data_IF_728442434263
#
_entry.id   IF_728442434263
#
_cell.length_a   1.000
_cell.length_b   1.000
_cell.length_c   1.000
_cell.angle_alpha   90.00
_cell.angle_beta   90.00
_cell.angle_gamma   90.00
#
_symmetry.space_group_name_H-M   'P 1'
#
loop_
_entity.id
_entity.type
_entity.pdbx_description
1 polymer ?
#
# COMPACT_ATOMS: atom_id res chain seq x y z
N UNK A 1 -31.78 -21.94 -2.96
CA UNK A 1 -32.23 -22.06 -1.44
C UNK A 1 -32.16 -21.12 -1.01
N UNK A 2 -33.53 -20.78 0.15
CA UNK A 2 -33.39 -19.64 0.94
C UNK A 2 -32.89 -20.11 2.17
N UNK A 3 -32.40 -19.00 2.61
CA UNK A 3 -31.50 -18.77 3.94
C UNK A 3 -32.84 -19.40 4.91
N UNK A 4 -31.97 -19.59 6.48
CA UNK A 4 -33.00 -20.07 6.89
C UNK A 4 -33.76 -19.00 7.99
N UNK A 5 -33.28 -17.78 7.47
CA UNK A 5 -34.08 -16.45 8.09
C UNK A 5 -35.18 -15.97 6.88
N UNK A 6 -35.27 -16.71 6.05
CA UNK A 6 -36.62 -16.51 4.81
C UNK A 6 -36.31 -15.62 3.94
N UNK A 7 -35.78 -14.53 4.18
CA UNK A 7 -36.08 -13.00 4.00
C UNK A 7 -35.28 -13.31 2.78
N UNK A 8 -33.74 -13.63 2.20
CA UNK A 8 -32.45 -13.65 0.97
C UNK A 8 -32.08 -14.98 0.91
N UNK A 9 -31.79 -15.15 -0.46
CA UNK A 9 -31.35 -16.43 -0.79
C UNK A 9 -30.02 -16.55 -0.75
N UNK A 10 -29.59 -17.99 -0.23
CA UNK A 10 -28.09 -18.23 0.37
C UNK A 10 -27.21 -17.82 -0.58
N UNK A 11 -25.83 -17.26 -0.24
CA UNK A 11 -25.02 -16.12 -0.55
C UNK A 11 -23.64 -17.00 0.43
N UNK A 12 -23.61 -17.59 0.69
CA UNK A 12 -22.60 -19.04 1.94
C UNK A 12 -22.61 -19.81 1.66
N UNK A 13 -21.42 -20.50 1.43
CA UNK A 13 -21.00 -22.17 1.56
C UNK A 13 -21.41 -22.58 2.97
N UNK A 14 -22.07 -21.45 3.78
CA UNK A 14 -22.64 -22.14 4.93
C UNK A 14 -24.02 -22.59 5.18
N UNK A 15 -24.83 -22.22 4.02
CA UNK A 15 -26.12 -22.45 3.74
C UNK A 15 -26.71 -21.36 4.25
N UNK A 16 -26.44 -19.98 4.59
CA UNK A 16 -26.99 -18.46 5.56
C UNK A 16 -26.43 -17.79 4.29
N UNK A 17 -27.32 -16.62 4.28
CA UNK A 17 -27.38 -15.36 3.70
C UNK A 17 -26.18 -14.57 4.27
N UNK A 18 -25.65 -13.40 3.37
CA UNK A 18 -25.06 -12.68 4.09
C UNK A 18 -24.96 -12.29 4.77
N UNK A 19 -26.57 -11.45 5.41
CA UNK A 19 -26.45 -11.33 6.91
C UNK A 19 -26.63 -11.67 7.72
N UNK A 20 -27.12 -13.26 7.77
CA UNK A 20 -27.12 -14.51 8.64
C UNK A 20 -25.84 -14.90 8.98
N UNK A 21 -24.65 -14.96 7.86
CA UNK A 21 -23.37 -14.93 8.11
C UNK A 21 -22.71 -13.73 9.00
N UNK A 22 -23.24 -12.42 8.65
CA UNK A 22 -22.59 -11.57 9.48
C UNK A 22 -23.00 -11.71 10.63
N UNK A 23 -24.00 -11.97 10.95
CA UNK A 23 -24.61 -12.19 11.98
C UNK A 23 -24.26 -13.38 13.28
N UNK A 24 -23.43 -14.04 12.54
CA UNK A 24 -23.02 -15.51 13.33
C UNK A 24 -22.02 -15.32 14.42
N UNK A 25 -22.29 -15.71 15.81
CA UNK A 25 -21.10 -15.37 16.71
C UNK A 25 -20.16 -15.59 16.67
N UNK A 26 -18.64 -14.97 16.81
CA UNK A 26 -17.72 -15.36 15.98
C UNK A 26 -16.91 -14.56 14.73
N UNK A 27 -17.95 -13.98 13.95
CA UNK A 27 -17.39 -13.67 12.69
C UNK A 27 -16.61 -12.13 12.67
N UNK A 28 -17.48 -10.92 13.94
CA UNK A 28 -16.62 -9.87 14.03
C UNK A 28 -15.50 -10.16 14.71
N UNK A 29 -15.36 -10.96 15.80
CA UNK A 29 -13.90 -11.32 16.10
C UNK A 29 -12.87 -11.89 15.18
N UNK A 30 -13.62 -12.57 14.23
CA UNK A 30 -12.60 -13.15 13.26
C UNK A 30 -11.47 -11.73 12.35
N UNK A 31 -12.22 -10.56 12.61
CA UNK A 31 -11.86 -8.88 11.92
C UNK A 31 -10.79 -9.09 12.56
N UNK A 32 -9.61 -8.29 11.87
CA UNK A 32 -8.16 -8.66 12.42
C UNK A 32 -7.52 -7.26 12.35
N UNK A 33 -7.92 -6.35 13.68
CA UNK A 33 -7.00 -4.60 13.42
C UNK A 33 -6.19 -4.82 12.96
N UNK A 34 -5.70 -4.24 11.78
CA UNK A 34 -4.52 -4.00 11.10
C UNK A 34 -4.12 -2.37 11.69
N UNK A 35 -4.40 -1.72 12.80
CA UNK A 35 -3.98 -0.17 13.38
C UNK A 35 -2.47 0.15 13.50
N UNK A 36 -2.39 -1.04 14.21
CA UNK A 36 -0.42 -0.66 14.31
C UNK A 36 0.15 -1.19 13.43
N UNK A 37 0.12 -2.26 12.52
CA UNK A 37 0.69 -2.12 11.19
C UNK A 37 0.66 -0.92 10.28
N UNK A 38 -0.75 -0.20 10.32
CA UNK A 38 -1.12 1.18 9.54
C UNK A 38 0.09 2.02 10.08
N UNK A 39 0.11 2.25 11.49
CA UNK A 39 0.45 3.27 11.82
C UNK A 39 2.31 3.27 11.92
N UNK A 40 3.05 1.81 11.90
CA UNK A 40 4.26 1.55 11.49
C UNK A 40 4.70 1.96 10.38
N UNK A 41 3.34 1.45 9.24
CA UNK A 41 3.65 1.65 7.78
C UNK A 41 3.61 3.43 7.86
N UNK A 42 3.22 3.71 8.22
CA UNK A 42 2.39 5.35 7.58
C UNK A 42 3.99 6.35 8.06
N UNK A 43 4.83 6.16 9.33
CA UNK A 43 5.81 6.13 9.68
C UNK A 43 6.91 5.87 8.77
N UNK A 44 7.37 4.76 8.24
CA UNK A 44 8.15 4.15 7.67
C UNK A 44 8.12 4.68 6.48
N UNK A 45 6.71 4.81 5.79
CA UNK A 45 6.66 5.57 4.55
C UNK A 45 7.07 7.52 4.63
N UNK A 46 6.48 7.85 5.76
CA UNK A 46 6.62 9.23 6.06
C UNK A 46 8.50 9.66 6.18
N UNK A 47 9.24 8.49 6.87
CA UNK A 47 11.03 8.71 6.65
C UNK A 47 11.06 8.66 5.33
N UNK A 48 10.40 7.57 4.51
CA UNK A 48 11.33 7.70 3.13
C UNK A 48 10.26 8.41 2.65
N UNK A 49 9.55 8.98 2.56
CA UNK A 49 9.59 10.39 2.30
C UNK A 49 10.42 11.69 2.35
N UNK A 50 10.38 12.19 3.60
CA UNK A 50 11.44 13.05 3.73
C UNK A 50 13.38 12.53 3.44
N UNK A 51 13.34 11.36 3.50
CA UNK A 51 14.30 10.73 2.93
C UNK A 51 14.64 11.05 1.25
N UNK A 52 13.67 10.58 0.27
CA UNK A 52 13.53 11.15 -1.02
C UNK A 52 13.20 12.70 -0.84
N UNK A 53 12.56 14.01 -0.41
CA UNK A 53 12.77 14.61 -0.40
C UNK A 53 14.26 15.08 -0.40
N UNK A 54 14.78 14.61 0.57
CA UNK A 54 16.05 15.38 0.64
C UNK A 54 17.05 15.17 -0.63
N UNK A 55 17.09 13.46 -1.08
CA UNK A 55 17.70 13.43 -2.43
C UNK A 55 17.45 14.07 -3.29
N UNK A 56 15.50 14.56 -3.78
CA UNK A 56 15.38 15.65 -4.76
C UNK A 56 16.27 16.97 -4.39
N UNK A 57 16.36 17.33 -3.15
CA UNK A 57 17.44 18.73 -3.29
C UNK A 57 18.94 18.71 -3.24
N UNK A 58 19.21 17.41 -3.03
CA UNK A 58 20.67 17.81 -3.23
C UNK A 58 20.98 16.90 -4.75
N UNK A 59 19.88 16.50 -5.44
CA UNK A 59 20.39 16.12 -6.86
C UNK A 59 20.07 17.21 -7.91
N UNK A 60 19.31 18.22 -7.33
CA UNK A 60 19.11 19.23 -8.00
C UNK A 60 20.00 20.33 -7.86
N UNK A 61 20.82 20.73 -6.88
CA UNK A 61 21.86 20.91 -6.42
C UNK A 61 23.23 21.05 -6.96
N UNK A 62 23.35 19.44 -7.04
CA UNK A 62 24.12 19.13 -7.52
C UNK A 62 23.90 19.36 -9.65
N UNK A 63 22.98 19.21 -9.92
CA UNK A 63 22.80 19.37 -11.57
C UNK A 63 23.27 20.86 -11.76
N UNK A 64 22.85 21.86 -11.09
CA UNK A 64 23.33 23.18 -10.62
C UNK A 64 24.88 23.45 -10.83
N UNK A 65 25.25 22.89 -9.27
CA UNK A 65 26.95 22.59 -10.03
C UNK A 65 27.84 22.68 -11.29
N UNK A 66 27.06 21.08 -11.42
CA UNK A 66 27.75 20.75 -12.54
C UNK A 66 27.56 21.76 -13.71
N UNK A 67 26.28 22.35 -13.80
CA UNK A 67 26.09 23.14 -15.03
C UNK A 67 27.12 24.84 -14.97
N UNK A 68 27.35 25.01 -13.43
CA UNK A 68 28.59 26.00 -13.29
C UNK A 68 29.85 25.64 -13.82
N UNK A 69 30.23 24.66 -13.41
CA UNK A 69 31.09 24.32 -14.12
C UNK A 69 31.60 23.81 -15.61
N UNK A 70 30.78 23.17 -16.00
CA UNK A 70 30.58 23.65 -17.61
C UNK A 70 30.64 24.76 -18.34
N UNK A 71 30.09 26.01 -17.60
CA UNK A 71 29.84 27.47 -18.19
C UNK A 71 31.14 27.98 -17.79
N UNK A 72 32.35 27.43 -17.08
CA UNK A 72 33.41 27.88 -16.79
C UNK A 72 33.55 28.71 -15.27
N UNK A 73 32.68 28.95 -14.65
CA UNK A 73 32.62 29.66 -13.63
C UNK A 73 33.59 29.82 -12.26
N UNK A 74 34.12 31.15 -12.27
CA UNK A 74 34.99 30.83 -11.36
C UNK A 74 34.57 30.67 -10.15
N UNK A 75 35.43 29.90 -9.39
CA UNK A 75 35.24 29.80 -7.80
C UNK A 75 34.62 28.66 -7.48
N UNK A 76 34.10 27.51 -8.40
CA UNK A 76 33.95 26.09 -8.31
C UNK A 76 34.99 25.12 -7.81
N UNK A 77 35.73 24.56 -6.65
CA UNK A 77 36.17 23.88 -6.56
C UNK A 77 35.87 22.26 -7.44
N UNK A 78 36.69 21.86 -8.44
CA UNK A 78 36.45 20.75 -9.29
C UNK A 78 36.22 19.84 -8.56
N UNK A 79 37.03 19.33 -7.23
CA UNK A 79 36.61 18.27 -6.37
C UNK A 79 35.04 17.87 -5.83
N UNK A 80 34.33 19.36 -5.64
CA UNK A 80 32.94 19.37 -4.97
C UNK A 80 32.18 18.44 -5.05
N UNK A 81 31.64 18.14 -6.73
CA UNK A 81 30.78 17.69 -7.15
C UNK A 81 31.32 15.89 -7.10
N UNK A 82 32.07 15.42 -6.82
CA UNK A 82 32.85 13.70 -6.34
C UNK A 82 32.74 14.06 -4.45
N UNK A 83 32.83 15.02 -4.13
CA UNK A 83 32.45 14.46 -1.93
C UNK A 83 31.10 14.99 -2.25
N UNK A 84 30.05 15.77 -2.79
CA UNK A 84 28.67 15.62 -2.75
C UNK A 84 28.59 14.27 -3.21
N UNK A 85 28.78 13.54 -4.39
CA UNK A 85 28.30 12.54 -4.51
C UNK A 85 28.83 11.72 -4.01
N UNK A 86 29.56 11.17 -3.39
CA UNK A 86 30.00 10.35 -2.02
C UNK A 86 28.91 10.06 -0.86
N UNK A 87 28.72 11.52 -0.55
CA UNK A 87 27.42 12.53 0.47
C UNK A 87 25.98 11.16 -0.22
N UNK A 88 25.86 11.54 -1.22
CA UNK A 88 24.47 10.98 -1.57
C UNK A 88 24.24 9.90 -1.79
N UNK A 89 25.66 8.80 -1.89
CA UNK A 89 25.52 7.51 -2.17
C UNK A 89 25.24 6.69 -0.62
N UNK A 90 26.50 7.36 0.30
CA UNK A 90 26.13 6.96 1.93
C UNK A 90 25.06 7.23 2.13
N UNK A 91 24.58 7.99 1.89
CA UNK A 91 22.95 8.68 2.62
C UNK A 91 21.44 7.81 1.92
N UNK A 92 22.02 7.90 0.25
CA UNK A 92 20.69 6.50 0.33
C UNK A 92 21.49 5.07 0.48
N UNK A 93 22.21 4.62 0.95
CA UNK A 93 22.83 3.49 1.47
C UNK A 93 22.00 2.98 2.98
N UNK A 94 22.13 4.52 3.43
CA UNK A 94 21.55 4.06 5.04
C UNK A 94 20.06 4.15 4.42
N UNK A 95 19.08 4.60 3.77
CA UNK A 95 18.03 4.75 3.88
C UNK A 95 17.43 3.22 3.43
N UNK A 96 18.42 2.24 3.10
CA UNK A 96 18.25 0.48 2.55
C UNK A 96 17.26 0.35 3.55
N UNK A 97 17.83 0.12 5.01
CA UNK A 97 17.24 -0.69 5.61
C UNK A 97 15.83 -0.04 6.07
N UNK A 98 15.46 1.14 6.07
CA UNK A 98 14.25 1.81 5.93
C UNK A 98 13.13 1.21 4.87
N UNK A 99 13.95 1.53 3.57
CA UNK A 99 12.83 0.56 2.43
C UNK A 99 12.17 -0.85 2.98
N UNK A 100 13.63 -1.66 3.57
CA UNK A 100 13.47 -2.96 3.36
C UNK A 100 12.33 -3.34 4.09
N UNK A 101 12.29 -2.49 5.49
CA UNK A 101 11.17 -2.26 6.91
C UNK A 101 9.75 -1.98 6.33
N UNK A 102 9.90 -1.10 5.30
CA UNK A 102 8.83 -0.41 4.48
C UNK A 102 8.22 -1.96 4.04
N UNK A 103 8.99 -2.01 3.15
CA UNK A 103 8.04 -3.70 2.65
C UNK A 103 7.81 -4.37 3.54
N UNK A 104 8.63 -5.15 4.00
CA UNK A 104 8.17 -6.28 5.23
C UNK A 104 6.24 -5.48 5.62
N UNK A 105 6.74 -4.84 6.32
CA UNK A 105 5.44 -4.23 6.79
C UNK A 105 4.22 -3.69 5.99
N UNK A 106 4.92 -3.53 4.88
CA UNK A 106 3.04 -3.52 3.79
C UNK A 106 2.99 -4.36 3.41
N UNK A 107 3.67 -5.72 2.90
CA UNK A 107 3.10 -7.37 2.92
C UNK A 107 2.77 -7.91 4.28
N UNK A 108 2.74 -7.86 5.34
CA UNK A 108 1.83 -7.67 6.53
C UNK A 108 1.04 -6.97 6.52
N UNK A 109 0.79 -5.76 6.58
CA UNK A 109 -0.40 -5.12 6.56
C UNK A 109 -1.37 -5.50 5.81
N UNK A 110 -0.55 -5.28 4.33
CA UNK A 110 -1.68 -5.79 2.77
C UNK A 110 -2.36 -7.12 3.01
N UNK A 111 -1.67 -8.26 3.51
CA UNK A 111 -2.18 -9.43 3.88
C UNK A 111 -3.19 -9.66 5.34
N UNK A 112 -2.91 -8.48 5.80
CA UNK A 112 -4.23 -8.72 7.12
C UNK A 112 -5.29 -7.97 6.67
N UNK A 113 -4.93 -7.12 5.91
CA UNK A 113 -6.39 -5.85 5.82
C UNK A 113 -6.84 -7.29 4.18
N UNK A 114 -5.97 -7.70 3.41
CA UNK A 114 -6.93 -8.72 2.56
C UNK A 114 -7.88 -9.49 3.58
N UNK A 115 -7.38 -9.98 4.19
CA UNK A 115 -7.59 -11.60 4.87
C UNK A 115 -9.14 -10.56 6.05
N UNK A 116 -9.33 -9.39 6.15
CA UNK A 116 -10.14 -8.66 6.43
C UNK A 116 -11.14 -8.63 5.47
N UNK A 117 -10.82 -8.24 4.46
CA UNK A 117 -11.20 -8.12 2.83
C UNK A 117 -12.05 -9.53 2.58
N UNK A 118 -11.70 -10.66 2.49
CA UNK A 118 -12.43 -11.77 2.44
C UNK A 118 -13.67 -12.25 3.48
N UNK A 119 -13.28 -11.78 4.30
CA UNK A 119 -14.82 -11.66 5.38
C UNK A 119 -15.80 -10.72 5.11
N UNK A 120 -15.32 -9.73 4.71
CA UNK A 120 -16.11 -8.47 4.33
C UNK A 120 -17.04 -8.73 3.04
N UNK A 121 -16.08 -9.47 2.22
CA UNK A 121 -16.93 -9.96 0.56
C UNK A 121 -16.37 -11.40 0.32
N UNK A 122 -17.09 -12.02 1.12
CA UNK A 122 -16.21 -13.69 0.25
C UNK A 122 -16.15 -14.05 -1.10
N UNK A 123 -17.01 -13.41 -2.08
CA UNK A 123 -17.01 -14.26 -3.15
C UNK A 123 -16.72 -12.77 -4.05
N UNK A 124 -16.07 -11.72 -3.45
CA UNK A 124 -15.61 -10.77 -4.13
C UNK A 124 -14.33 -10.54 -4.86
N UNK A 125 -13.34 -11.06 -4.36
CA UNK A 125 -12.17 -11.25 -4.85
C UNK A 125 -11.40 -12.56 -6.38
N UNK A 126 -11.22 -11.42 -6.85
CA UNK A 126 -10.29 -12.22 -8.31
C UNK A 126 -9.54 -13.31 -8.34
N UNK A 127 -8.44 -13.08 -6.77
CA UNK A 127 -7.28 -13.69 -6.57
C UNK A 127 -7.32 -14.82 -5.34
N UNK A 128 -6.64 -15.30 -4.95
CA UNK A 128 -6.52 -16.40 -3.51
C UNK A 128 -5.86 -14.82 -2.81
N UNK A 129 -5.87 -15.17 -1.62
CA UNK A 129 -5.15 -14.51 -0.49
C UNK A 129 -3.41 -14.63 -0.71
N UNK A 130 -3.03 -15.84 -0.78
CA UNK A 130 -1.50 -15.84 -0.74
C UNK A 130 -0.96 -15.43 -2.12
N UNK A 131 -1.44 -14.69 -2.84
CA UNK A 131 -1.13 -13.53 -3.78
C UNK A 131 -0.48 -11.82 -3.34
N UNK A 132 -0.88 -12.21 -2.31
CA UNK A 132 -0.47 -10.57 -1.58
C UNK A 132 0.39 -10.84 -0.54
N UNK A 133 1.32 -12.28 -1.20
CA UNK A 133 2.76 -12.15 -0.97
C UNK A 133 3.59 -12.80 -2.71
N UNK A 134 3.00 -13.62 -2.66
CA UNK A 134 3.40 -14.36 -3.92
C UNK A 134 2.98 -13.35 -5.16
N UNK A 135 2.87 -12.44 -5.38
CA UNK A 135 2.75 -11.39 -6.71
C UNK A 135 3.46 -10.34 -6.31
N UNK A 136 4.09 -10.13 -5.30
CA UNK A 136 5.16 -9.30 -5.37
C UNK A 136 6.54 -9.76 -5.59
N UNK A 137 6.83 -11.15 -5.47
CA UNK A 137 8.07 -12.14 -5.84
C UNK A 137 7.65 -12.80 -7.56
N UNK A 138 6.82 -13.11 -7.79
CA UNK A 138 6.81 -13.78 -9.38
C UNK A 138 7.26 -12.65 -10.51
N UNK A 139 7.73 -12.85 -11.29
CA UNK A 139 7.87 -12.04 -12.24
C UNK A 139 6.99 -11.86 -13.25
N UNK A 140 6.54 -11.00 -13.91
CA UNK A 140 5.58 -10.71 -14.62
C UNK A 140 4.76 -10.51 -14.26
N UNK A 141 3.53 -10.83 -13.33
CA UNK A 141 2.34 -10.59 -12.71
C UNK A 141 2.62 -9.46 -11.22
N UNK A 142 4.05 -9.33 -11.33
CA UNK A 142 4.10 -8.37 -10.12
C UNK A 142 3.55 -6.89 -10.76
N UNK A 143 3.79 -6.99 -12.23
CA UNK A 143 3.32 -5.48 -12.61
C UNK A 143 1.12 -5.62 -12.87
N UNK A 144 0.62 -6.32 -12.39
CA UNK A 144 -0.22 -6.15 -12.11
C UNK A 144 -1.34 -6.86 -11.09
N UNK A 145 -0.96 -7.86 -10.44
CA UNK A 145 -1.32 -8.46 -9.10
C UNK A 145 -1.98 -7.63 -7.65
N UNK A 146 -0.26 -7.43 -7.77
CA UNK A 146 -0.62 -6.52 -5.96
C UNK A 146 -1.90 -5.01 -6.23
N UNK A 147 -1.41 -4.94 -7.49
CA UNK A 147 -2.95 -3.65 -8.33
C UNK A 147 -4.01 -4.09 -7.81
N UNK A 148 -4.73 -5.12 -8.74
CA UNK A 148 -5.68 -6.28 -8.99
C UNK A 148 -6.10 -6.09 -7.43
N UNK A 149 -5.27 -6.88 -6.60
CA UNK A 149 -5.44 -7.48 -5.21
C UNK A 149 -5.74 -6.03 -4.03
N UNK A 150 -4.90 -5.23 -4.42
CA UNK A 150 -5.64 -3.48 -3.95
C UNK A 150 -6.70 -3.11 -4.02
N UNK A 151 -7.23 -3.06 -5.38
CA UNK A 151 -8.66 -2.72 -5.91
C UNK A 151 -9.55 -3.53 -5.38
N UNK A 152 -9.48 -4.70 -5.26
CA UNK A 152 -10.73 -5.83 -4.90
C UNK A 152 -10.40 -5.60 -3.25
N UNK A 153 -9.28 -5.21 -2.52
CA UNK A 153 -9.76 -4.78 -0.71
C UNK A 153 -10.09 -3.68 -0.78
N UNK A 154 -9.89 -2.95 -1.33
CA UNK A 154 -10.78 -1.49 -1.42
C UNK A 154 -12.26 -1.68 -2.10
N UNK A 155 -12.72 -2.37 -2.55
CA UNK A 155 -13.77 -2.70 -2.91
C UNK A 155 -14.66 -3.20 -1.85
N UNK A 156 -14.22 -4.15 -0.86
CA UNK A 156 -14.53 -5.12 -0.20
C UNK A 156 -14.95 -4.11 1.16
N UNK A 157 -13.58 -3.59 1.29
CA UNK A 157 -14.06 -2.51 2.62
C UNK A 157 -14.71 -1.46 2.21
N UNK A 158 -15.35 -0.86 1.31
CA UNK A 158 -15.91 -0.14 1.27
C UNK A 158 -17.55 0.19 2.71
N UNK A 159 -17.97 1.46 2.91
CA UNK A 159 -18.58 1.54 3.90
C UNK A 159 -20.34 1.32 3.18
N UNK A 160 -21.22 0.78 3.67
CA UNK A 160 -22.66 0.87 3.44
C UNK A 160 -23.13 2.03 3.82
N UNK A 161 -23.62 2.33 2.77
CA UNK A 161 -25.10 3.21 2.98
C UNK A 161 -26.28 2.77 4.08
N UNK A 162 -26.97 3.90 4.51
CA UNK A 162 -28.46 3.65 4.93
C UNK A 162 -29.02 2.81 4.49
N UNK A 163 -29.13 2.17 3.40
CA UNK A 163 -29.51 1.29 2.55
C UNK A 163 -29.17 -0.21 2.25
N UNK A 164 -28.00 -0.12 3.46
CA UNK A 164 -27.26 -1.51 3.24
C UNK A 164 -26.43 -1.46 2.15
N UNK A 165 -26.36 -0.86 1.14
CA UNK A 165 -25.62 -0.69 -0.33
C UNK A 165 -24.11 -0.42 -0.15
N UNK A 166 -23.24 -0.95 -1.16
CA UNK A 166 -21.64 -0.59 -0.76
C UNK A 166 -21.20 0.73 -1.34
N UNK A 167 -21.11 1.87 -0.59
CA UNK A 167 -20.95 3.34 -1.48
C UNK A 167 -18.99 3.11 -1.73
N UNK A 168 -19.37 2.77 -3.05
CA UNK A 168 -17.28 2.06 -3.46
C UNK A 168 -17.09 3.78 -3.98
N UNK A 169 -15.80 4.16 -2.82
CA UNK A 169 -15.61 5.04 -3.07
C UNK A 169 -14.63 5.20 -4.15
N UNK A 170 -13.56 6.37 -4.57
CA UNK A 170 -12.88 6.77 -5.97
C UNK A 170 -11.71 5.74 -5.70
N UNK A 171 -10.99 5.15 -6.94
CA UNK A 171 -9.84 3.97 -7.01
C UNK A 171 -8.91 5.17 -7.82
N UNK A 172 -8.86 6.21 -7.55
CA UNK A 172 -7.47 7.33 -8.23
C UNK A 172 -6.52 7.37 -7.20
N UNK A 173 -6.64 7.34 -5.99
CA UNK A 173 -5.87 6.95 -4.89
C UNK A 173 -5.09 5.90 -5.24
N UNK A 174 -5.31 4.41 -5.49
CA UNK A 174 -4.94 3.06 -5.61
C UNK A 174 -3.96 3.10 -7.48
N UNK A 175 -4.91 3.74 -7.94
CA UNK A 175 -4.16 3.75 -9.50
C UNK A 175 -2.85 4.96 -9.62
N UNK A 176 -3.10 6.21 -8.53
CA UNK A 176 -1.61 6.71 -8.65
C UNK A 176 -0.86 6.49 -7.95
N UNK A 177 -1.44 5.66 -6.68
CA UNK A 177 0.11 5.18 -6.00
C UNK A 177 0.50 3.95 -6.68
N UNK A 178 0.52 3.22 -7.56
CA UNK A 178 0.48 1.96 -8.65
C UNK A 178 1.32 2.38 -9.42
N UNK A 179 0.70 3.53 -10.13
CA UNK A 179 1.69 4.33 -11.52
C UNK A 179 2.47 4.80 -11.13
N UNK A 180 2.46 5.69 -10.55
CA UNK A 180 3.86 6.79 -9.35
C UNK A 180 5.20 5.63 -8.95
N UNK A 181 5.15 4.34 -8.05
CA UNK A 181 5.53 3.62 -7.71
C UNK A 181 6.18 2.44 -8.72
N UNK A 182 5.70 2.17 -9.89
CA UNK A 182 5.90 1.57 -11.08
C UNK A 182 6.55 2.68 -11.92
N UNK A 183 6.30 3.60 -12.11
CA UNK A 183 7.28 4.51 -13.03
C UNK A 183 8.26 5.24 -12.17
N UNK A 184 8.34 5.37 -10.65
CA UNK A 184 9.60 5.00 -10.49
C UNK A 184 10.84 3.96 -10.21
N UNK A 185 10.27 2.60 -10.11
CA UNK A 185 10.95 1.67 -10.23
C UNK A 185 11.73 1.54 -11.77
N UNK A 186 10.83 2.03 -12.55
CA UNK A 186 11.12 1.91 -14.44
C UNK A 186 12.36 3.19 -14.59
N UNK A 187 12.19 4.34 -14.07
CA UNK A 187 12.81 5.52 -14.19
C UNK A 187 14.41 4.84 -13.28
N UNK A 188 14.12 4.17 -12.47
CA UNK A 188 15.59 3.94 -11.59
C UNK A 188 16.25 2.90 -12.13
N UNK A 189 15.76 1.70 -13.21
CA UNK A 189 16.55 1.40 -13.81
C UNK A 189 16.96 1.76 -14.68
N UNK A 190 16.39 2.66 -15.32
CA UNK A 190 17.07 3.65 -16.27
C UNK A 190 18.25 4.03 -16.07
N UNK A 191 17.83 5.09 -15.36
CA UNK A 191 18.93 5.63 -14.41
C UNK A 191 20.15 5.38 -13.80
N UNK A 192 20.00 3.93 -13.86
CA UNK A 192 21.00 2.93 -13.53
C UNK A 192 21.82 2.56 -14.37
N UNK A 193 21.27 2.19 -15.72
CA UNK A 193 21.52 1.60 -16.58
C UNK A 193 22.70 2.56 -17.33
N UNK A 194 22.06 4.08 -17.13
CA UNK A 194 23.07 5.19 -17.81
C UNK A 194 24.20 5.70 -16.80
N UNK A 195 24.20 5.61 -15.63
CA UNK A 195 25.32 5.85 -14.70
C UNK A 195 26.13 4.84 -14.54
N UNK A 196 25.64 3.25 -14.91
CA UNK A 196 26.91 2.06 -14.46
C UNK A 196 28.24 2.59 -16.00
N UNK A 197 29.47 3.09 -15.43
CA UNK A 197 30.49 3.21 -15.97
C UNK A 197 31.22 4.24 -16.63
N UNK A 198 30.78 5.40 -15.49
CA UNK A 198 31.26 6.61 -15.42
C UNK A 198 32.23 6.97 -14.33
N UNK A 199 33.06 7.15 -15.16
CA UNK A 199 35.00 7.76 -14.57
C UNK A 199 34.37 9.76 -15.32
N UNK A 200 34.09 10.77 -14.44
CA UNK A 200 34.21 11.75 -15.11
C UNK A 200 35.50 12.49 -15.37
N UNK A 201 36.33 12.04 -16.93
CA UNK A 201 37.30 12.65 -17.62
C UNK A 201 37.17 13.60 -18.75
N UNK A 202 36.21 14.04 -18.75
CA UNK A 202 35.93 15.01 -20.06
C UNK A 202 34.41 15.56 -20.35
N UNK A 203 34.28 16.65 -20.67
CA UNK A 203 33.26 17.38 -20.76
C UNK A 203 31.68 16.83 -20.96
N UNK A 204 32.04 15.55 -21.85
CA UNK A 204 31.03 14.74 -22.28
C UNK A 204 30.60 13.96 -21.22
N UNK A 205 31.09 13.61 -20.49
CA UNK A 205 31.10 13.25 -19.16
C UNK A 205 30.29 13.97 -18.07
N UNK A 206 30.42 15.39 -18.00
CA UNK A 206 29.82 16.02 -17.17
C UNK A 206 28.02 16.24 -17.94
N UNK A 207 27.59 16.22 -18.94
CA UNK A 207 26.60 16.45 -19.31
C UNK A 207 25.83 15.33 -19.55
N UNK A 208 26.66 13.75 -19.38
CA UNK A 208 25.74 12.70 -19.24
C UNK A 208 25.67 12.88 -17.80
N UNK A 209 26.57 12.92 -17.03
CA UNK A 209 26.19 13.35 -15.35
C UNK A 209 24.92 13.98 -15.11
N UNK A 210 24.56 15.03 -15.93
CA UNK A 210 23.48 15.97 -16.09
C UNK A 210 22.23 15.26 -16.39
N UNK A 211 22.46 14.85 -17.18
CA UNK A 211 20.93 13.36 -17.70
C UNK A 211 20.84 12.25 -16.24
N UNK A 212 22.28 12.18 -15.91
CA UNK A 212 21.81 11.09 -15.25
C UNK A 212 20.84 11.43 -13.45
N UNK A 213 21.24 12.39 -13.31
CA UNK A 213 20.90 13.15 -11.98
C UNK A 213 19.46 13.99 -12.49
N UNK A 214 18.89 14.23 -13.61
CA UNK A 214 17.75 14.73 -13.75
C UNK A 214 16.50 13.53 -14.19
N UNK A 215 16.98 12.75 -14.34
CA UNK A 215 16.53 10.64 -13.86
C UNK A 215 16.11 10.58 -12.80
N UNK A 216 17.21 10.30 -12.11
CA UNK A 216 17.03 10.50 -10.53
C UNK A 216 16.66 11.24 -9.69
N UNK A 217 16.65 12.59 -10.21
CA UNK A 217 15.42 13.20 -9.44
C UNK A 217 14.09 13.11 -9.70
N UNK A 218 13.76 12.58 -10.80
CA UNK A 218 12.52 12.66 -11.36
C UNK A 218 11.79 11.34 -10.90
N UNK A 219 12.68 10.04 -10.44
CA UNK A 219 12.96 9.03 -9.87
C UNK A 219 11.86 9.63 -8.62
N UNK A 220 12.74 9.93 -7.82
CA UNK A 220 12.40 10.24 -6.25
C UNK A 220 11.24 11.28 -6.07
N UNK A 221 10.97 12.08 -7.49
CA UNK A 221 9.80 12.68 -7.10
C UNK A 221 8.84 11.78 -7.54
N UNK A 222 8.41 11.29 -8.32
CA UNK A 222 7.77 9.74 -8.03
C UNK A 222 7.34 8.77 -7.46
N UNK A 223 8.53 8.74 -6.71
CA UNK A 223 8.99 7.89 -5.39
C UNK A 223 7.84 8.89 -4.10
N UNK A 224 8.51 9.86 -3.83
CA UNK A 224 7.88 10.94 -2.68
C UNK A 224 6.06 10.69 -3.25
N UNK A 225 6.01 10.92 -4.68
CA UNK A 225 4.40 10.64 -4.90
C UNK A 225 3.50 9.65 -4.36
N UNK A 226 4.72 8.70 -4.55
CA UNK A 226 3.75 6.93 -4.55
C UNK A 226 3.99 7.14 -2.66
N UNK A 227 5.30 7.40 -2.19
CA UNK A 227 5.17 7.56 -0.46
C UNK A 227 3.47 8.27 -0.03
N UNK A 228 3.39 9.67 -0.58
CA UNK A 228 2.14 10.21 0.16
C UNK A 228 0.76 9.71 -0.35
N UNK A 229 0.67 8.91 -1.19
CA UNK A 229 -0.65 8.34 -2.06
C UNK A 229 -0.74 6.93 -1.15
N UNK A 230 1.00 6.30 -0.91
CA UNK A 230 0.27 5.33 0.08
C UNK A 230 0.17 5.09 1.25
N UNK A 231 0.56 6.14 2.25
CA UNK A 231 0.22 7.19 3.32
C UNK A 231 -1.64 7.61 3.28
N UNK A 232 -2.01 7.92 2.18
CA UNK A 232 -3.36 8.28 2.60
C UNK A 232 -4.47 6.83 1.91
N UNK A 233 -4.01 5.95 1.38
CA UNK A 233 -4.67 4.65 0.71
C UNK A 233 -4.30 3.74 2.06
N UNK A 234 -3.58 3.51 2.66
CA UNK A 234 -2.85 3.09 3.96
C UNK A 234 -4.16 3.30 5.36
N UNK A 235 -4.04 4.73 5.23
CA UNK A 235 -5.20 5.39 5.75
C UNK A 235 -6.28 5.07 6.05
N UNK A 236 -7.04 5.37 4.59
CA UNK A 236 -8.30 5.33 4.16
C UNK A 236 -8.90 3.84 4.33
N UNK A 237 -7.98 2.62 3.51
CA UNK A 237 -8.32 1.66 3.62
C UNK A 237 -8.37 0.95 5.34
N UNK A 238 -7.71 1.56 6.06
CA UNK A 238 -8.24 0.69 7.64
C UNK A 238 -8.66 1.71 8.44
N UNK A 239 -8.88 2.84 8.18
CA UNK A 239 -10.23 3.58 8.41
C UNK A 239 -11.90 2.75 7.93
N UNK A 240 -11.84 2.38 6.41
CA UNK A 240 -12.71 1.84 6.38
C UNK A 240 -13.15 0.29 7.18
N UNK A 241 -12.28 -0.24 7.01
CA UNK A 241 -12.00 -1.48 7.77
C UNK A 241 -12.71 -1.21 9.32
N UNK A 242 -11.96 -0.29 9.99
CA UNK A 242 -12.67 0.07 11.18
C UNK A 242 -14.22 0.14 11.83
N UNK A 243 -14.43 1.39 10.10
CA UNK A 243 -15.90 1.74 11.06
C UNK A 243 -16.73 0.23 10.09
N UNK A 244 -16.49 -0.56 9.26
CA UNK A 244 -17.39 -1.30 8.83
C UNK A 244 -17.37 -2.25 10.28
N UNK A 245 -16.27 -2.78 10.97
CA UNK A 245 -15.71 -3.35 12.07
C UNK A 245 -16.67 -2.88 13.42
N UNK A 246 -16.39 -1.81 13.10
CA UNK A 246 -17.75 -0.92 14.79
C UNK A 246 -19.40 -1.23 14.39
N UNK A 247 -19.92 -1.20 12.61
CA UNK A 247 -21.11 -1.27 12.49
C UNK A 247 -21.50 -2.83 13.13
N UNK A 248 -20.73 -3.92 13.07
CA UNK A 248 -20.55 -5.38 13.10
C UNK A 248 -20.91 -5.41 13.91
N UNK A 249 -20.25 -5.00 15.23
CA UNK A 249 -20.02 -5.70 16.60
C UNK A 249 -21.38 -5.06 17.42
N UNK A 250 -21.77 -4.22 17.18
CA UNK A 250 -23.27 -4.18 18.26
C UNK A 250 -24.39 -5.09 17.65
N UNK A 251 -24.26 -5.58 15.94
CA UNK A 251 -25.09 -6.73 15.86
C UNK A 251 -24.68 -8.07 16.26
N UNK A 252 -23.58 -8.36 15.90
CA UNK A 252 -23.26 -9.28 16.60
C UNK A 252 -23.09 -9.90 17.96
N UNK A 253 -23.36 -8.62 18.75
CA UNK A 253 -23.90 -8.46 20.00
C UNK A 253 -25.09 -8.82 20.41
N UNK A 254 -25.98 -8.37 19.65
CA UNK A 254 -27.51 -8.45 20.10
C UNK A 254 -28.20 -9.89 19.43
N UNK A 255 -27.36 -10.20 18.10
CA UNK A 255 -27.69 -11.98 17.36
C UNK A 255 -26.95 -12.58 18.76
N UNK A 256 -26.18 -12.71 19.25
CA UNK A 256 -25.52 -13.35 20.89
C UNK A 256 -26.54 -13.41 21.91
N UNK A 257 -27.11 -12.38 21.96
CA UNK A 257 -28.03 -11.95 23.40
C UNK A 257 -29.09 -12.76 22.90
N UNK A 258 -29.47 -12.34 21.31
CA UNK A 258 -30.76 -13.55 21.04
C UNK A 258 -30.78 -14.73 21.19
N UNK A 259 -29.63 -15.16 20.68
CA UNK A 259 -29.47 -17.25 20.89
C UNK A 259 -29.24 -17.16 22.09
N UNK A 260 -29.01 -16.73 23.29
CA UNK A 260 -28.79 -17.09 24.54
C UNK A 260 -29.98 -16.88 25.10
N UNK A 261 -31.39 -16.07 24.88
CA UNK A 261 -32.76 -16.22 24.88
C UNK A 261 -32.91 -17.21 24.39
N UNK A 262 -32.98 -17.63 23.32
CA UNK A 262 -33.60 -18.72 22.65
C UNK A 262 -33.26 -19.95 23.39
N UNK A 263 -31.85 -20.23 23.51
CA UNK A 263 -31.59 -21.65 23.64
C UNK A 263 -32.42 -21.34 25.39
N UNK A 264 -32.44 -20.93 26.31
CA UNK A 264 -32.79 -20.94 27.41
C UNK A 264 -34.42 -21.04 27.62
N UNK A 265 -35.35 -20.42 26.58
CA UNK A 265 -36.65 -20.69 26.21
C UNK A 265 -36.82 -22.31 25.51
N UNK A 266 -36.04 -22.62 24.73
CA UNK A 266 -36.55 -24.04 24.22
C UNK A 266 -35.92 -24.92 25.41
N UNK A 267 -36.99 -25.67 26.27
CA UNK A 267 -36.86 -26.63 26.82
C UNK A 267 -36.31 -27.90 26.17
N UNK A 268 -35.25 -28.64 26.96
CA UNK A 268 -34.78 -29.95 26.06
C UNK A 268 -35.92 -30.55 25.91
N UNK A 269 -36.52 -30.83 24.61
CA UNK A 269 -37.24 -32.22 24.50
C UNK A 269 -36.75 -33.20 24.37
N UNK A 270 -36.20 -33.72 25.89
CA UNK A 270 -35.61 -35.35 26.19
C UNK A 270 -36.20 -35.57 27.06
N UNK A 271 -37.23 -36.40 26.94
CA UNK A 271 -37.77 -37.44 28.29
C UNK A 271 -37.64 -38.85 27.00
#
# INVERSE_FOLDING_TARGET
>A
MKCACGARPVGTDSGRCFGCAEAAPGWAAALRPANGLATALNVLLGLGAVAALAVVVLDVWLDVLAGQLLDGADGVDPDTPAALGSVVHTFNGAVVPVGLATVVVFILWFHRTRGNADLLLPKGHRLGRGWTIGGWFTPIVMFWFPWQLMVDCWRASAPLDAEGRRRTPSESIVAVWWLTWMGSLILGRLATLKSTGFTVRDYADLESLRIGLRLETAEEVLRLVAAITAILMVTRLTAMQRERRADINPLAARAAQEARVQAVTTPSASA
#
